data_IF_243243048922
#
_entry.id   IF_243243048922
#
_cell.length_a   1.000
_cell.length_b   1.000
_cell.length_c   1.000
_cell.angle_alpha   90.00
_cell.angle_beta   90.00
_cell.angle_gamma   90.00
#
_symmetry.space_group_name_H-M   'P 1'
#
loop_
_entity.id
_entity.type
_entity.pdbx_description
1 polymer ?
#
# COMPACT_ATOMS: atom_id res chain seq x y z
N UNK A 1 -12.50 2.16 -0.38
CA UNK A 1 -11.25 2.65 0.58
C UNK A 1 -11.87 2.93 1.82
N UNK A 2 -11.04 1.63 2.80
CA UNK A 2 -11.21 1.79 4.33
C UNK A 2 -11.25 3.02 4.90
N UNK A 3 -10.16 4.02 4.28
CA UNK A 3 -10.40 5.28 5.65
C UNK A 3 -11.74 6.37 4.88
N UNK A 4 -11.87 6.10 3.88
CA UNK A 4 -12.97 7.12 3.40
C UNK A 4 -14.38 6.19 4.11
N UNK A 5 -14.39 4.99 4.61
CA UNK A 5 -15.63 4.27 5.27
C UNK A 5 -15.48 5.12 6.92
N UNK A 6 -14.09 5.03 7.65
CA UNK A 6 -13.84 5.28 8.72
C UNK A 6 -14.13 6.76 8.69
N UNK A 7 -14.39 7.78 8.06
CA UNK A 7 -14.78 9.05 7.99
C UNK A 7 -16.00 9.27 7.96
N UNK A 8 -17.09 7.89 7.85
CA UNK A 8 -18.29 7.96 7.90
C UNK A 8 -18.62 8.19 9.77
N UNK A 9 -17.79 7.81 9.99
CA UNK A 9 -17.48 8.07 11.98
C UNK A 9 -17.37 9.95 12.25
N UNK A 10 -17.71 10.54 11.29
CA UNK A 10 -17.27 12.33 11.33
C UNK A 10 -16.10 12.41 11.75
N UNK A 11 -14.71 12.12 11.13
CA UNK A 11 -13.96 12.55 11.20
C UNK A 11 -13.08 12.60 9.99
N UNK A 12 -12.30 13.33 10.04
CA UNK A 12 -11.66 13.86 9.01
C UNK A 12 -10.46 13.03 8.30
N UNK A 13 -9.82 12.64 7.14
CA UNK A 13 -9.58 11.66 6.40
C UNK A 13 -7.76 11.08 7.18
N UNK A 14 -7.24 12.08 7.46
CA UNK A 14 -5.53 11.89 7.66
C UNK A 14 -6.07 11.53 9.90
N UNK A 15 -6.79 12.01 10.17
CA UNK A 15 -7.46 11.39 11.61
C UNK A 15 -8.05 9.62 11.54
N UNK A 16 -8.86 9.02 10.45
CA UNK A 16 -9.14 8.04 10.03
C UNK A 16 -7.79 7.22 9.70
N UNK A 17 -7.08 7.93 8.58
CA UNK A 17 -5.74 6.78 8.23
C UNK A 17 -5.28 6.59 9.70
N UNK A 18 -4.67 7.80 10.33
CA UNK A 18 -4.29 7.71 11.58
C UNK A 18 -4.94 6.52 12.82
N UNK A 19 -5.94 6.08 12.60
CA UNK A 19 -7.26 5.66 13.71
C UNK A 19 -6.66 4.21 12.75
N UNK A 20 -6.68 4.01 11.51
CA UNK A 20 -6.68 2.62 10.51
C UNK A 20 -5.53 2.00 11.09
N UNK A 21 -4.34 2.43 10.67
CA UNK A 21 -3.32 2.23 11.11
C UNK A 21 -2.16 2.35 12.52
N UNK A 22 -3.35 2.58 13.58
CA UNK A 22 -2.87 1.95 15.03
C UNK A 22 -3.65 0.94 15.35
N UNK A 23 -5.14 1.18 15.10
CA UNK A 23 -6.14 -0.10 15.92
C UNK A 23 -6.86 -0.64 14.63
N UNK A 24 -6.86 -0.54 13.62
CA UNK A 24 -7.98 -1.29 12.51
C UNK A 24 -6.96 -2.49 12.40
N UNK A 25 -8.09 -3.71 12.11
CA UNK A 25 -7.63 -5.14 11.79
C UNK A 25 -8.20 -5.81 11.33
N UNK A 26 -7.91 -6.66 9.94
CA UNK A 26 -8.69 -7.29 9.27
C UNK A 26 -9.44 -8.61 10.15
N UNK A 27 -9.36 -8.69 11.23
CA UNK A 27 -9.94 -10.22 11.69
C UNK A 27 -9.88 -9.48 13.26
N UNK A 28 -10.85 -10.05 14.16
CA UNK A 28 -11.07 -9.87 14.94
C UNK A 28 -11.41 -11.34 16.09
N UNK A 29 -10.66 -11.77 16.46
CA UNK A 29 -10.93 -12.60 17.44
C UNK A 29 -11.17 -12.73 19.00
N UNK A 30 -11.16 -11.21 19.54
CA UNK A 30 -11.08 -10.71 20.60
C UNK A 30 -12.78 -10.15 21.51
N UNK A 31 -12.75 -10.07 22.23
CA UNK A 31 -14.55 -9.95 22.99
C UNK A 31 -14.18 -8.72 23.15
N UNK A 32 -16.00 -8.75 23.28
CA UNK A 32 -15.99 -7.16 23.14
C UNK A 32 -15.39 -6.06 24.32
N UNK A 33 -15.28 -6.94 25.70
CA UNK A 33 -14.64 -6.67 26.74
C UNK A 33 -13.17 -6.22 26.36
N UNK A 34 -12.43 -6.31 25.70
CA UNK A 34 -11.12 -6.37 25.02
C UNK A 34 -11.14 -5.20 23.97
N UNK A 35 -12.18 -4.41 23.24
CA UNK A 35 -12.19 -4.01 22.65
C UNK A 35 -13.12 -2.57 23.19
N UNK A 36 -13.54 -2.35 24.03
CA UNK A 36 -14.47 -1.69 25.14
C UNK A 36 -13.89 -0.82 25.43
N UNK A 37 -12.66 0.05 24.51
CA UNK A 37 -12.17 1.41 24.48
C UNK A 37 -12.95 2.30 24.37
N UNK A 38 -13.07 3.41 24.45
CA UNK A 38 -13.49 4.99 23.85
C UNK A 38 -11.45 5.57 23.09
N UNK A 39 -11.81 5.46 21.91
CA UNK A 39 -10.71 6.26 21.17
C UNK A 39 -11.06 8.15 21.51
N UNK A 40 -10.27 8.90 21.82
CA UNK A 40 -10.69 10.40 21.72
C UNK A 40 -10.23 10.75 20.87
N UNK A 41 -10.92 11.89 19.56
CA UNK A 41 -10.48 11.99 18.19
C UNK A 41 -10.99 13.48 18.52
N UNK A 42 -10.28 14.07 17.44
CA UNK A 42 -9.25 15.61 17.63
C UNK A 42 -10.51 16.84 17.99
N UNK A 43 -11.91 16.58 17.40
CA UNK A 43 -13.12 17.16 18.00
C UNK A 43 -13.85 16.86 19.03
N UNK A 44 -12.80 16.53 20.10
CA UNK A 44 -13.32 16.35 21.63
C UNK A 44 -14.16 15.20 21.85
N UNK A 45 -14.83 14.51 20.61
CA UNK A 45 -15.95 13.23 20.78
C UNK A 45 -14.91 12.09 20.88
N UNK A 46 -15.61 10.97 20.98
CA UNK A 46 -15.12 9.50 21.70
C UNK A 46 -15.76 8.71 20.76
N UNK A 47 -15.03 7.93 19.96
CA UNK A 47 -15.28 6.20 19.12
C UNK A 47 -14.80 5.09 20.05
N UNK A 48 -15.68 4.35 19.59
CA UNK A 48 -15.53 2.34 20.28
C UNK A 48 -14.20 2.44 19.30
N UNK A 49 -13.37 1.91 20.23
CA UNK A 49 -12.74 1.11 19.10
C UNK A 49 -13.53 -0.01 18.81
N UNK A 50 -13.92 -0.55 19.06
CA UNK A 50 -14.72 -2.08 18.52
C UNK A 50 -15.46 -1.55 17.30
N UNK A 51 -16.14 -0.46 16.83
CA UNK A 51 -17.11 -0.23 15.88
C UNK A 51 -15.75 0.56 14.96
N UNK A 52 -14.89 0.78 15.39
CA UNK A 52 -13.71 1.27 14.28
C UNK A 52 -13.10 -0.21 13.96
N UNK A 53 -13.02 -1.16 14.75
CA UNK A 53 -12.26 -2.55 14.07
C UNK A 53 -13.66 -2.88 13.65
N UNK A 54 -14.48 -3.44 13.74
CA UNK A 54 -15.82 -4.01 12.83
C UNK A 54 -16.35 -3.15 11.40
N UNK A 55 -15.57 -2.11 11.11
CA UNK A 55 -15.90 -1.26 9.52
C UNK A 55 -14.32 -1.91 9.04
N UNK A 56 -13.56 -1.63 9.46
CA UNK A 56 -11.51 -2.15 9.10
C UNK A 56 -12.40 -3.43 8.70
N UNK A 57 -12.93 -4.65 9.50
CA UNK A 57 -12.66 -6.42 9.02
C UNK A 57 -13.93 -5.90 7.97
N UNK A 58 -15.05 -5.47 8.16
CA UNK A 58 -16.30 -5.57 7.19
C UNK A 58 -15.58 -5.31 6.04
N UNK A 59 -14.78 -3.87 5.84
CA UNK A 59 -14.10 -3.89 4.20
C UNK A 59 -13.16 -4.74 3.53
N UNK A 60 -12.47 -5.07 4.79
CA UNK A 60 -10.78 -6.46 4.54
C UNK A 60 -12.31 -7.30 4.19
N UNK A 61 -13.25 -7.59 4.72
CA UNK A 61 -13.59 -9.19 4.11
C UNK A 61 -14.27 -9.34 2.70
N UNK A 62 -14.69 -8.02 2.44
CA UNK A 62 -15.33 -7.51 1.11
C UNK A 62 -14.46 -7.56 0.10
N UNK A 63 -13.32 -7.23 0.39
CA UNK A 63 -12.12 -6.79 -0.75
C UNK A 63 -11.61 -8.08 -1.14
N UNK A 64 -11.36 -9.35 0.29
CA UNK A 64 -10.79 -10.90 0.14
C UNK A 64 -12.11 -11.65 -0.73
N UNK A 65 -13.07 -11.10 -0.34
CA UNK A 65 -14.65 -12.33 -0.76
C UNK A 65 -14.44 -11.93 -2.52
N UNK A 66 -14.09 -10.34 -3.17
CA UNK A 66 -13.95 -10.01 -4.17
C UNK A 66 -12.70 -10.63 -4.94
N UNK A 67 -11.63 -10.84 -4.15
CA UNK A 67 -10.13 -11.48 -4.95
C UNK A 67 -10.69 -13.47 -4.33
N UNK A 68 -11.12 -13.71 -4.05
CA UNK A 68 -11.58 -15.18 -3.91
C UNK A 68 -12.69 -14.87 -5.17
N UNK A 69 -13.96 -14.50 -5.67
CA UNK A 69 -14.63 -14.35 -6.85
C UNK A 69 -13.96 -14.31 -8.07
N UNK A 70 -12.69 -13.34 -7.99
CA UNK A 70 -11.78 -13.61 -9.43
C UNK A 70 -11.15 -14.75 -9.33
N UNK A 71 -10.44 -15.50 -8.23
CA UNK A 71 -9.66 -16.43 -8.42
C UNK A 71 -10.41 -17.64 -8.73
N UNK A 72 -11.57 -17.44 -8.60
CA UNK A 72 -12.67 -18.66 -9.21
C UNK A 72 -13.12 -18.70 -10.60
N UNK A 73 -13.32 -16.63 -10.79
CA UNK A 73 -13.60 -16.66 -12.14
C UNK A 73 -12.62 -16.85 -13.36
N UNK A 74 -11.52 -16.73 -12.83
CA UNK A 74 -10.23 -16.80 -13.47
C UNK A 74 -10.23 -19.05 -13.95
N UNK A 75 -10.54 -19.70 -13.56
CA UNK A 75 -10.46 -21.22 -13.64
C UNK A 75 -9.19 -21.36 -13.33
N UNK A 76 -8.68 -20.89 -12.19
CA UNK A 76 -7.20 -21.02 -11.94
C UNK A 76 -6.95 -21.75 -10.62
N UNK A 77 -8.34 -21.43 -9.89
CA UNK A 77 -8.46 -21.71 -8.42
C UNK A 77 -7.92 -22.86 -7.97
N UNK A 78 -7.84 -23.89 -8.72
CA UNK A 78 -7.22 -25.16 -8.35
C UNK A 78 -5.97 -25.98 -9.26
N UNK A 79 -5.48 -24.81 -9.88
CA UNK A 79 -4.13 -24.44 -10.05
C UNK A 79 -2.99 -23.70 -9.48
N UNK A 80 -4.10 -23.03 -8.42
CA UNK A 80 -2.16 -22.17 -7.50
C UNK A 80 -1.55 -23.29 -6.53
N UNK A 81 -0.79 -23.84 -7.01
CA UNK A 81 0.35 -24.85 -6.39
C UNK A 81 1.05 -23.97 -5.66
N UNK A 82 1.82 -23.01 -5.80
CA UNK A 82 2.37 -21.98 -5.18
C UNK A 82 1.77 -21.33 -4.20
N UNK A 83 0.44 -20.93 -4.44
CA UNK A 83 0.17 -20.56 -3.58
C UNK A 83 -0.54 -18.72 -3.85
N UNK A 84 -0.84 -18.06 -2.61
CA UNK A 84 -1.20 -16.54 -2.73
C UNK A 84 -0.20 -15.90 -2.58
N UNK A 85 0.41 -14.84 -3.50
CA UNK A 85 1.05 -14.25 -2.26
C UNK A 85 0.28 -12.61 -2.54
N UNK A 86 0.38 -11.76 -1.43
CA UNK A 86 -0.43 -10.39 -1.20
C UNK A 86 1.34 -9.72 -0.55
N UNK A 87 0.81 -8.54 -1.44
CA UNK A 87 1.97 -7.33 -1.64
C UNK A 87 1.38 -6.04 -1.44
N UNK A 88 1.80 -4.74 -1.19
CA UNK A 88 1.81 -3.52 -1.09
C UNK A 88 1.19 -3.45 0.34
N UNK A 89 1.30 -1.52 0.58
CA UNK A 89 1.11 -1.23 2.32
C UNK A 89 -0.31 -1.60 2.17
N UNK A 90 -1.35 -1.86 2.17
CA UNK A 90 -2.40 -2.81 2.52
C UNK A 90 -2.00 -4.10 2.93
N UNK A 91 -1.07 -4.68 2.52
CA UNK A 91 -0.57 -6.31 3.40
C UNK A 91 -0.74 -6.30 4.87
N UNK A 92 -0.06 -5.03 5.30
CA UNK A 92 0.49 -4.62 6.97
C UNK A 92 -0.75 -4.36 7.48
N UNK A 93 -2.33 -4.45 6.94
CA UNK A 93 -3.41 -4.52 8.01
C UNK A 93 -3.30 -5.62 8.79
N UNK A 94 -3.78 -4.98 10.32
CA UNK A 94 -3.02 -6.34 11.03
C UNK A 94 -4.35 -7.22 11.21
N UNK A 95 -3.28 -8.74 11.50
CA UNK A 95 -3.65 -9.84 11.26
C UNK A 95 -5.10 -10.25 9.42
N UNK A 96 -4.64 -9.42 8.84
CA UNK A 96 -4.83 -10.07 7.14
C UNK A 96 -4.39 -11.29 7.08
N UNK A 97 -3.72 -12.04 7.89
CA UNK A 97 -3.07 -13.44 7.25
C UNK A 97 -3.82 -13.90 7.68
N UNK A 98 -4.87 -13.76 8.93
CA UNK A 98 -5.76 -14.64 9.19
C UNK A 98 -7.22 -14.48 8.71
N UNK A 99 -7.67 -12.99 8.43
CA UNK A 99 -9.00 -12.87 7.38
C UNK A 99 -8.35 -13.77 5.90
N UNK A 100 -7.37 -13.21 5.54
CA UNK A 100 -6.70 -14.21 4.26
C UNK A 100 -7.00 -15.74 4.14
N UNK A 101 -6.67 -16.06 4.81
CA UNK A 101 -6.44 -17.87 5.39
C UNK A 101 -8.07 -18.44 5.63
N UNK A 102 -9.16 -17.76 5.99
CA UNK A 102 -10.28 -17.85 6.15
C UNK A 102 -11.11 -17.85 4.76
N UNK A 103 -10.56 -16.94 4.05
CA UNK A 103 -11.32 -16.92 2.63
C UNK A 103 -10.52 -16.99 1.77
N UNK A 104 -9.31 -16.83 1.30
CA UNK A 104 -8.53 -17.09 -0.20
C UNK A 104 -8.15 -18.62 -0.03
N UNK A 105 -7.46 -19.00 0.93
CA UNK A 105 -7.06 -20.31 1.22
C UNK A 105 -6.06 -20.62 1.99
N UNK A 106 -6.16 -21.36 3.53
CA UNK A 106 -5.42 -21.61 4.20
C UNK A 106 -4.00 -22.07 4.26
N UNK A 107 -4.06 -22.34 3.13
CA UNK A 107 -2.69 -23.72 2.97
C UNK A 107 -1.60 -22.71 2.29
N UNK A 108 -1.78 -21.73 1.74
CA UNK A 108 -0.79 -21.20 0.64
C UNK A 108 -0.92 -19.65 0.63
N UNK A 109 -1.44 -19.11 1.65
CA UNK A 109 -1.36 -17.49 1.49
C UNK A 109 -0.08 -16.97 2.23
N UNK A 110 0.94 -16.16 1.33
CA UNK A 110 2.07 -15.43 2.21
C UNK A 110 2.18 -14.06 1.36
N UNK A 111 2.79 -13.58 2.71
CA UNK A 111 3.17 -11.62 2.14
C UNK A 111 4.47 -12.07 1.80
N UNK A 112 4.68 -11.05 0.62
CA UNK A 112 5.90 -10.64 -0.34
C UNK A 112 6.56 -10.05 0.70
N UNK A 113 8.03 -10.11 0.61
CA UNK A 113 8.99 -9.60 1.74
C UNK A 113 9.66 -8.54 0.21
N UNK A 114 10.26 -7.47 0.72
CA UNK A 114 11.75 -7.35 -0.04
C UNK A 114 12.76 -8.01 -0.48
N UNK A 115 12.96 -8.01 -1.59
CA UNK A 115 13.90 -8.55 -2.34
C UNK A 115 15.00 -8.06 -2.43
N UNK A 116 16.33 -8.41 -1.64
CA UNK A 116 17.42 -7.38 -1.13
C UNK A 116 18.24 -7.00 -2.48
N UNK A 117 18.17 -7.65 -3.54
CA UNK A 117 18.47 -7.40 -4.77
C UNK A 117 18.70 -5.90 -5.73
N UNK A 118 17.18 -5.53 -5.01
CA UNK A 118 17.10 -3.92 -5.81
C UNK A 118 17.48 -2.73 -5.21
N UNK A 119 18.51 -3.05 -3.97
CA UNK A 119 18.77 -2.05 -2.97
C UNK A 119 20.19 -1.48 -3.54
N UNK A 120 20.80 -1.43 -4.37
CA UNK A 120 22.08 -0.72 -4.18
C UNK A 120 21.95 1.10 -4.50
N UNK A 121 20.54 1.67 -3.61
CA UNK A 121 21.08 3.00 -3.41
C UNK A 121 21.67 3.45 -2.52
N UNK A 122 21.83 4.38 -2.08
CA UNK A 122 22.23 5.29 -1.13
C UNK A 122 20.89 5.70 -0.42
N UNK A 123 21.37 5.26 1.51
CA UNK A 123 20.63 4.66 1.95
C UNK A 123 19.62 4.04 2.14
N UNK A 124 20.05 2.62 1.46
CA UNK A 124 19.11 1.65 0.85
C UNK A 124 18.63 0.87 2.57
N UNK A 125 19.54 1.07 3.94
CA UNK A 125 19.00 0.85 4.98
C UNK A 125 17.79 1.67 5.85
N UNK A 126 17.86 2.94 5.13
CA UNK A 126 16.14 3.68 5.31
C UNK A 126 15.17 3.19 4.89
N UNK A 127 15.19 1.88 3.87
CA UNK A 127 13.43 1.83 3.18
C UNK A 127 12.89 1.07 4.09
N UNK A 128 11.78 0.75 4.26
CA UNK A 128 10.96 0.24 4.98
C UNK A 128 11.05 -1.04 4.49
N UNK A 129 10.67 -2.28 4.96
CA UNK A 129 11.06 -3.76 4.54
C UNK A 129 9.72 -4.57 4.82
N UNK A 130 8.59 -3.66 5.10
CA UNK A 130 7.52 -4.49 5.08
C UNK A 130 6.60 -4.92 3.62
N UNK A 131 7.29 -4.59 2.92
CA UNK A 131 6.28 -4.80 1.18
C UNK A 131 5.70 -3.64 0.72
N UNK A 132 5.66 -2.70 1.81
CA UNK A 132 5.12 -1.13 0.86
C UNK A 132 5.25 -0.84 -0.24
N UNK A 133 6.45 -0.96 -0.15
CA UNK A 133 7.16 -0.16 -1.75
C UNK A 133 7.51 -1.59 -2.57
N UNK A 134 7.20 -2.30 -2.73
CA UNK A 134 7.21 -4.12 -3.59
C UNK A 134 6.93 -3.02 -5.04
N UNK A 135 5.90 -2.86 -5.19
CA UNK A 135 5.85 -2.11 -6.15
C UNK A 135 6.64 -1.13 -7.21
N UNK A 136 6.79 -0.21 -6.10
CA UNK A 136 7.61 1.15 -6.44
C UNK A 136 9.22 0.55 -6.80
N UNK A 137 9.67 -0.34 -6.49
CA UNK A 137 10.81 -1.10 -6.11
C UNK A 137 11.10 -1.92 -7.47
N UNK A 138 9.81 -2.37 -7.89
CA UNK A 138 9.81 -3.38 -9.03
C UNK A 138 9.10 -2.48 -10.71
N UNK A 139 8.59 -1.73 -10.47
CA UNK A 139 8.83 -0.68 -11.41
C UNK A 139 10.36 0.31 -11.55
N UNK A 140 10.71 0.45 -10.58
CA UNK A 140 12.42 1.31 -10.41
C UNK A 140 13.07 0.11 -11.34
N UNK A 141 12.95 -1.01 -10.97
CA UNK A 141 14.21 -1.96 -11.68
C UNK A 141 13.53 -2.48 -13.21
N UNK A 142 12.03 -2.37 -13.76
CA UNK A 142 11.47 -2.55 -14.93
C UNK A 142 11.93 -1.15 -15.59
N UNK A 143 12.33 -0.13 -15.63
CA UNK A 143 11.99 1.11 -15.81
C UNK A 143 13.44 1.44 -16.42
N UNK A 144 14.04 1.03 -17.61
CA UNK A 144 15.19 1.41 -18.16
C UNK A 144 14.98 2.57 -19.22
N UNK A 145 13.88 2.93 -19.92
CA UNK A 145 13.42 4.16 -20.15
C UNK A 145 13.28 5.48 -19.91
N UNK A 146 13.81 6.54 -20.44
CA UNK A 146 13.15 7.51 -20.11
C UNK A 146 11.97 8.46 -20.69
N UNK A 147 10.96 7.96 -20.00
CA UNK A 147 9.81 8.60 -20.88
C UNK A 147 9.53 10.30 -20.91
N UNK A 148 10.73 10.91 -20.48
CA UNK A 148 10.63 12.22 -20.63
C UNK A 148 11.09 12.74 -22.26
N UNK A 149 10.76 13.53 -23.24
CA UNK A 149 11.59 13.75 -23.97
C UNK A 149 12.74 14.98 -23.87
N UNK A 150 14.23 14.34 -24.59
CA UNK A 150 14.80 15.39 -24.05
C UNK A 150 14.67 16.90 -24.50
N UNK A 151 14.83 17.48 -23.68
CA UNK A 151 14.40 19.17 -23.98
C UNK A 151 16.20 19.12 -25.21
N UNK A 152 15.77 19.35 -26.44
CA UNK A 152 16.86 19.88 -27.09
C UNK A 152 17.39 21.42 -26.39
N UNK A 153 18.29 21.24 -26.04
CA UNK A 153 19.17 22.64 -25.82
C UNK A 153 19.63 23.07 -27.13
N UNK A 154 18.98 24.36 -27.59
CA UNK A 154 19.35 24.67 -28.71
C UNK A 154 20.45 25.47 -28.26
N UNK A 155 21.91 25.11 -28.69
CA UNK A 155 22.79 26.12 -28.65
C UNK A 155 22.50 27.13 -29.61
N UNK A 156 22.61 28.49 -28.71
CA UNK A 156 22.88 29.85 -29.38
C UNK A 156 23.84 29.97 -30.02
N UNK A 157 24.27 29.60 -30.97
CA UNK A 157 25.49 30.19 -31.85
C UNK A 157 25.78 31.83 -31.39
N UNK A 158 26.73 31.70 -30.75
CA UNK A 158 27.40 33.29 -30.58
C UNK A 158 27.85 33.53 -31.84
N UNK A 159 27.84 34.66 -32.58
CA UNK A 159 28.55 34.92 -33.75
C UNK A 159 29.58 35.39 -33.74
N UNK A 160 30.58 34.83 -34.79
CA UNK A 160 31.79 34.95 -34.56
C UNK A 160 32.32 37.12 -34.79
N UNK A 161 32.66 37.41 -33.40
CA UNK A 161 33.26 38.60 -33.96
C UNK A 161 34.32 39.00 -35.14
N UNK A 162 33.48 39.60 -36.12
CA UNK A 162 34.83 39.40 -37.35
C UNK A 162 35.78 40.79 -36.71
N UNK A 163 36.93 40.36 -36.23
CA UNK A 163 38.13 41.25 -36.08
C UNK A 163 38.46 42.02 -37.24
N UNK A 164 38.31 43.32 -37.65
CA UNK A 164 38.55 44.11 -38.84
C UNK A 164 40.06 44.65 -38.25
N UNK A 165 41.27 43.70 -38.82
CA UNK A 165 42.26 44.74 -38.71
C UNK A 165 43.03 45.42 -39.76
N UNK A 166 43.11 47.28 -39.30
CA UNK A 166 43.00 48.40 -39.94
C UNK A 166 44.71 48.43 -39.74
N UNK A 167 44.90 48.24 -41.38
CA UNK A 167 46.39 48.76 -41.66
C UNK A 167 46.50 50.59 -41.24
#
# INVERSE_FOLDING_TARGET
NITQDLCSLQIDEDEAEGLKMKYGSAYSDLSSEELAKNLLVNNGRTIEERLLVDIVEAREEEILSNVAAQIRNSGYQDKLLAGIVISGAASNVKNLDKAASVRLHPDKTRFARIVPFALQAVHAEQVVKDGSLNTLLALMNEGNQNCVEPKVVVKEEVPEEVVEEKE
#
